data_IF_808126889372
#
_entry.id   IF_808126889372
#
_cell.length_a   1.000
_cell.length_b   1.000
_cell.length_c   1.000
_cell.angle_alpha   90.00
_cell.angle_beta   90.00
_cell.angle_gamma   90.00
#
_symmetry.space_group_name_H-M   'P 1'
#
loop_
_entity.id
_entity.type
_entity.pdbx_description
1 polymer ?
#
# COMPACT_ATOMS: atom_id res chain seq x y z
N UNK A 1 35.89 -51.10 16.20
CA UNK A 1 35.57 -50.04 16.06
C UNK A 1 35.10 -49.54 14.73
N UNK A 2 33.72 -49.59 14.65
CA UNK A 2 32.59 -49.28 13.27
C UNK A 2 32.32 -48.04 13.05
N UNK A 3 33.11 -47.24 12.35
CA UNK A 3 32.44 -45.61 12.13
C UNK A 3 31.14 -45.65 10.81
N UNK A 4 29.52 -45.22 11.54
CA UNK A 4 28.08 -45.61 11.49
C UNK A 4 28.59 -43.94 10.42
N UNK A 5 28.35 -43.72 9.01
CA UNK A 5 28.51 -42.45 8.31
C UNK A 5 26.88 -41.75 8.12
N UNK A 6 26.62 -40.59 8.94
CA UNK A 6 25.19 -40.45 8.68
C UNK A 6 25.48 -39.24 7.87
N UNK A 7 24.90 -39.29 6.35
CA UNK A 7 24.41 -38.38 5.37
C UNK A 7 23.31 -37.22 5.77
N UNK A 8 23.35 -36.33 5.84
CA UNK A 8 22.26 -35.24 6.24
C UNK A 8 21.79 -34.85 5.06
N UNK A 9 20.56 -35.05 5.11
CA UNK A 9 19.30 -34.61 4.07
C UNK A 9 18.14 -33.97 5.05
N UNK A 10 17.49 -32.60 4.46
CA UNK A 10 16.80 -31.88 5.15
C UNK A 10 15.49 -32.54 5.49
N UNK A 11 15.22 -33.69 5.23
CA UNK A 11 13.72 -34.45 5.40
C UNK A 11 13.41 -36.13 5.41
N UNK A 12 14.29 -36.41 5.35
CA UNK A 12 14.55 -38.12 5.46
C UNK A 12 15.51 -38.96 6.02
N UNK A 13 15.22 -39.36 7.61
CA UNK A 13 15.99 -39.88 7.63
C UNK A 13 15.69 -42.02 7.74
N UNK A 14 16.77 -42.56 6.45
CA UNK A 14 16.43 -43.41 6.43
C UNK A 14 17.37 -44.82 6.79
N UNK A 15 17.41 -45.67 8.08
CA UNK A 15 18.23 -45.99 8.71
C UNK A 15 18.09 -47.39 7.98
N UNK A 16 19.48 -47.96 7.07
CA UNK A 16 19.60 -49.18 6.25
C UNK A 16 20.51 -50.32 7.07
N UNK A 17 20.12 -51.19 7.79
CA UNK A 17 20.64 -52.23 8.20
C UNK A 17 21.38 -53.12 7.18
N UNK A 18 21.81 -54.49 7.57
CA UNK A 18 22.82 -55.24 6.59
C UNK A 18 22.01 -55.75 5.66
N UNK A 19 21.32 -56.23 5.95
CA UNK A 19 19.97 -57.34 5.10
C UNK A 19 19.09 -56.47 4.16
N UNK A 20 19.02 -55.42 3.63
CA UNK A 20 18.67 -54.40 3.00
C UNK A 20 17.02 -54.34 2.48
N UNK A 21 16.14 -54.47 3.78
CA UNK A 21 15.03 -54.79 3.57
C UNK A 21 14.94 -52.37 4.40
N UNK A 22 13.60 -52.49 3.71
CA UNK A 22 13.12 -50.79 4.26
C UNK A 22 11.96 -50.57 4.52
N UNK A 23 12.33 -50.21 5.93
CA UNK A 23 11.01 -50.00 6.94
C UNK A 23 10.82 -48.60 6.36
N UNK A 24 10.02 -48.49 5.30
CA UNK A 24 8.81 -47.44 5.04
C UNK A 24 8.02 -46.71 6.43
N UNK A 25 8.40 -45.99 7.75
CA UNK A 25 7.95 -45.61 8.11
C UNK A 25 7.28 -44.54 7.86
N UNK A 26 5.81 -44.59 7.30
CA UNK A 26 4.69 -43.36 6.30
C UNK A 26 4.35 -43.38 7.13
N UNK A 27 5.03 -41.87 7.43
CA UNK A 27 4.60 -40.83 8.50
C UNK A 27 3.48 -39.77 7.72
N UNK A 28 2.15 -40.57 8.38
CA UNK A 28 1.30 -40.71 7.24
C UNK A 28 0.62 -38.62 7.11
N UNK A 29 0.49 -38.42 6.21
CA UNK A 29 0.11 -36.78 5.49
C UNK A 29 -1.42 -36.95 6.54
N UNK A 30 -1.29 -36.31 7.47
CA UNK A 30 -2.64 -35.19 8.45
C UNK A 30 -2.65 -34.11 7.39
N UNK A 31 -3.85 -33.74 6.74
CA UNK A 31 -3.85 -32.48 6.38
C UNK A 31 -3.90 -31.28 7.34
N UNK A 32 -2.54 -30.42 6.67
CA UNK A 32 -2.08 -29.40 7.65
C UNK A 32 -3.64 -28.54 7.61
N UNK A 33 -4.20 -28.73 8.27
CA UNK A 33 -5.32 -27.48 8.67
C UNK A 33 -5.26 -27.12 9.68
N UNK A 34 -3.51 -26.97 10.27
CA UNK A 34 -3.37 -26.43 11.38
C UNK A 34 -3.19 -25.16 11.44
N UNK A 35 -4.45 -24.45 11.62
CA UNK A 35 -4.57 -22.79 11.94
C UNK A 35 -3.35 -22.34 13.08
N UNK A 36 -2.30 -21.70 11.94
CA UNK A 36 -0.87 -21.83 12.98
C UNK A 36 -1.29 -20.77 14.50
N UNK A 37 -0.87 -21.22 15.78
CA UNK A 37 -1.30 -20.26 17.03
C UNK A 37 -0.19 -19.04 16.23
N UNK A 38 -1.14 -18.34 16.83
CA UNK A 38 -1.02 -16.66 16.68
C UNK A 38 0.48 -16.37 17.86
N UNK A 39 1.53 -16.19 17.25
CA UNK A 39 2.92 -16.26 18.25
C UNK A 39 2.88 -14.64 18.99
N UNK A 40 2.58 -15.09 20.36
CA UNK A 40 2.23 -13.62 21.14
C UNK A 40 3.82 -12.48 20.56
N UNK A 41 3.29 -11.18 19.94
CA UNK A 41 4.35 -9.99 20.32
C UNK A 41 5.00 -10.15 20.96
N UNK A 42 6.32 -10.03 21.25
CA UNK A 42 7.08 -9.51 22.22
C UNK A 42 6.84 -8.09 22.37
N UNK A 43 6.56 -7.20 23.40
CA UNK A 43 6.52 -5.66 24.17
C UNK A 43 7.53 -5.03 23.24
N UNK A 44 6.74 -3.99 23.26
CA UNK A 44 7.89 -2.75 22.41
C UNK A 44 8.89 -2.21 23.27
N UNK A 45 10.55 -2.58 22.45
CA UNK A 45 11.82 -2.17 23.24
C UNK A 45 11.30 -0.79 24.02
N UNK A 46 10.74 0.30 22.66
CA UNK A 46 11.09 1.75 22.60
C UNK A 46 9.87 2.55 23.52
N UNK A 47 9.80 2.89 24.35
CA UNK A 47 8.36 3.97 25.14
C UNK A 47 8.42 5.20 24.47
N UNK A 48 7.49 5.60 24.52
CA UNK A 48 7.39 7.40 23.90
C UNK A 48 8.20 8.07 23.51
N UNK A 49 8.48 9.24 22.52
CA UNK A 49 9.41 9.99 22.45
C UNK A 49 9.30 11.01 23.18
N UNK A 50 10.63 11.87 23.71
CA UNK A 50 10.45 12.94 24.17
C UNK A 50 9.05 14.03 23.96
N UNK A 51 8.65 14.09 22.58
CA UNK A 51 7.87 14.78 21.87
C UNK A 51 6.42 13.89 22.59
N UNK A 52 6.08 13.16 23.41
CA UNK A 52 4.84 12.69 23.68
C UNK A 52 4.14 11.50 23.00
N UNK A 53 4.99 11.18 21.71
CA UNK A 53 4.71 10.21 20.71
C UNK A 53 4.95 9.14 20.92
N UNK A 54 3.66 8.54 21.11
CA UNK A 54 3.89 6.68 21.47
C UNK A 54 5.08 6.23 20.57
N UNK A 55 4.66 6.22 19.22
CA UNK A 55 5.51 5.94 18.10
C UNK A 55 6.26 6.83 17.30
N UNK A 56 7.71 6.90 17.80
CA UNK A 56 8.76 7.99 16.64
C UNK A 56 8.68 8.37 15.53
N UNK A 57 8.24 7.29 14.98
CA UNK A 57 7.90 7.32 13.57
C UNK A 57 6.72 7.82 13.02
N UNK A 58 5.92 8.05 13.70
CA UNK A 58 4.73 9.31 13.97
C UNK A 58 5.06 10.47 14.66
N UNK A 59 6.23 11.15 15.15
CA UNK A 59 6.22 12.27 15.63
C UNK A 59 6.97 12.58 14.28
N UNK A 60 6.60 13.89 14.53
CA UNK A 60 7.12 15.08 13.28
C UNK A 60 8.23 15.53 13.18
N UNK A 61 8.67 15.82 14.10
CA UNK A 61 10.12 16.39 14.85
C UNK A 61 10.94 15.19 14.78
N UNK A 62 11.00 13.87 15.76
CA UNK A 62 11.79 12.39 15.49
C UNK A 62 11.52 12.27 14.11
N UNK A 63 10.66 12.00 13.19
CA UNK A 63 10.77 11.59 11.89
C UNK A 63 10.94 12.21 10.57
N UNK A 64 11.34 13.35 11.19
CA UNK A 64 11.62 14.72 9.92
C UNK A 64 13.04 14.92 9.58
N UNK A 65 13.06 14.84 8.41
CA UNK A 65 14.78 15.27 7.95
C UNK A 65 15.26 16.70 8.26
N UNK A 66 16.36 16.51 8.04
CA UNK A 66 16.86 18.61 7.76
C UNK A 66 16.11 19.22 6.61
N UNK A 67 15.51 18.79 5.69
CA UNK A 67 14.97 19.33 4.70
C UNK A 67 13.29 19.50 5.14
N UNK A 68 12.83 19.05 6.72
CA UNK A 68 11.10 19.04 6.93
C UNK A 68 10.37 17.81 6.62
N UNK A 69 11.10 17.03 5.82
CA UNK A 69 10.32 16.24 5.07
C UNK A 69 10.56 15.01 6.11
N UNK A 70 9.30 13.94 6.04
CA UNK A 70 9.47 12.61 6.93
C UNK A 70 10.35 11.95 5.86
N UNK A 71 11.47 11.05 6.76
CA UNK A 71 12.84 11.25 6.09
C UNK A 71 12.83 9.75 4.89
N UNK A 72 11.32 8.82 4.86
CA UNK A 72 10.99 7.85 3.97
C UNK A 72 10.85 8.20 3.00
N UNK A 73 10.41 9.54 2.68
CA UNK A 73 9.94 10.82 1.71
C UNK A 73 10.96 11.55 1.24
N UNK A 74 12.27 11.91 1.58
CA UNK A 74 12.82 12.91 1.19
C UNK A 74 13.37 12.35 0.19
N UNK A 75 13.48 13.30 -0.91
CA UNK A 75 14.82 13.02 -2.21
C UNK A 75 15.85 13.42 -2.21
N UNK A 76 16.24 14.50 -1.33
CA UNK A 76 17.33 14.81 -1.13
C UNK A 76 17.83 13.71 0.28
N UNK A 77 17.48 13.39 0.63
CA UNK A 77 18.41 12.09 2.03
C UNK A 77 18.23 11.07 0.97
N UNK A 78 17.63 10.58 0.07
CA UNK A 78 17.47 9.24 -0.42
C UNK A 78 16.86 8.48 -0.04
N UNK A 79 15.49 8.92 0.36
CA UNK A 79 14.69 8.14 1.49
C UNK A 79 14.22 6.76 1.03
N UNK A 80 13.80 5.49 1.73
CA UNK A 80 13.53 4.34 1.76
C UNK A 80 12.56 4.46 0.68
N UNK A 81 11.70 5.05 0.49
CA UNK A 81 10.16 5.40 -0.48
C UNK A 81 10.42 5.60 -1.77
N UNK A 82 11.77 5.89 -1.89
CA UNK A 82 12.25 7.11 -3.58
C UNK A 82 13.09 5.75 -4.15
N UNK A 83 12.70 5.34 -5.21
CA UNK A 83 13.91 4.87 -6.33
C UNK A 83 14.60 6.01 -6.61
N UNK A 84 15.75 5.46 -7.40
CA UNK A 84 16.71 5.78 -7.96
C UNK A 84 16.42 6.89 -9.03
N UNK A 85 15.29 6.91 -10.30
CA UNK A 85 14.50 7.59 -10.71
C UNK A 85 14.20 8.60 -10.46
N UNK A 86 13.96 8.93 -9.10
CA UNK A 86 13.65 9.89 -8.38
C UNK A 86 11.43 9.98 -7.68
N UNK A 87 11.47 8.93 -7.91
CA UNK A 87 9.77 8.72 -7.90
C UNK A 87 9.92 7.64 -6.83
N UNK A 88 8.26 7.58 -6.31
CA UNK A 88 8.20 7.10 -5.07
C UNK A 88 8.54 5.31 -5.14
N UNK A 89 8.89 4.68 -5.02
CA UNK A 89 9.09 3.64 -5.18
C UNK A 89 8.20 2.55 -6.08
N UNK A 90 6.64 2.41 -4.77
CA UNK A 90 5.51 1.62 -5.39
C UNK A 90 4.39 2.41 -6.50
N UNK A 91 5.02 3.18 -6.58
CA UNK A 91 4.61 4.19 -7.87
C UNK A 91 5.22 4.27 -9.05
N UNK A 92 6.59 4.10 -8.96
CA UNK A 92 7.67 4.01 -10.52
C UNK A 92 7.35 2.92 -11.03
N UNK A 93 7.08 3.24 -12.11
CA UNK A 93 6.68 2.22 -13.45
C UNK A 93 8.47 1.15 -13.91
N UNK A 94 9.33 1.90 -13.58
CA UNK A 94 10.74 1.60 -14.16
C UNK A 94 10.75 0.52 -13.07
N UNK A 95 10.66 1.25 -12.24
CA UNK A 95 10.95 -0.24 -10.77
C UNK A 95 10.10 -1.16 -10.92
N UNK A 96 8.95 -1.53 -11.27
CA UNK A 96 7.71 -2.30 -11.63
C UNK A 96 7.09 -2.55 -9.91
N UNK A 97 6.97 -1.03 -9.05
CA UNK A 97 6.28 -0.48 -8.15
C UNK A 97 5.19 -1.38 -8.04
N UNK A 98 4.77 -1.97 -6.65
CA UNK A 98 3.64 -2.92 -6.68
C UNK A 98 2.16 -1.88 -6.64
N UNK A 99 2.03 -0.51 -6.94
CA UNK A 99 0.56 0.02 -7.11
C UNK A 99 0.80 0.16 -8.44
N UNK A 100 1.65 -0.21 -9.56
CA UNK A 100 1.55 -0.25 -11.11
C UNK A 100 1.05 -2.05 -11.69
N UNK A 101 -0.21 -1.64 -12.47
CA UNK A 101 -0.60 -3.04 -13.23
C UNK A 101 0.37 -3.02 -14.07
N UNK A 102 0.66 -4.59 -15.07
CA UNK A 102 0.94 -4.93 -16.12
C UNK A 102 0.52 -4.03 -17.35
N UNK A 103 -0.61 -3.01 -17.49
CA UNK A 103 -1.43 -2.11 -18.24
C UNK A 103 -0.36 -0.99 -18.23
N UNK A 104 0.55 -1.00 -17.09
CA UNK A 104 1.59 0.21 -16.89
C UNK A 104 0.60 2.14 -16.13
N UNK A 105 -0.48 0.98 -15.74
CA UNK A 105 -1.55 1.58 -15.07
C UNK A 105 -1.33 2.16 -13.54
N UNK A 106 -1.65 2.70 -12.83
CA UNK A 106 -1.88 2.49 -11.16
C UNK A 106 -3.55 1.87 -11.00
N UNK A 107 -3.35 0.59 -10.41
CA UNK A 107 -3.98 -0.74 -10.19
C UNK A 107 -5.35 -0.05 -9.20
N UNK A 108 -4.93 0.82 -8.30
CA UNK A 108 -6.40 1.01 -8.13
C UNK A 108 -7.26 1.94 -9.16
N UNK A 109 -6.90 2.41 -10.29
CA UNK A 109 -7.41 3.37 -11.49
C UNK A 109 -7.37 2.77 -12.75
N UNK A 110 -7.04 0.89 -12.94
CA UNK A 110 -6.92 0.38 -14.06
C UNK A 110 -8.26 -0.08 -13.76
N UNK A 111 -9.08 0.16 -15.15
CA UNK A 111 -10.18 -0.24 -15.57
C UNK A 111 -10.02 -2.03 -15.73
N UNK A 112 -9.16 -2.44 -16.90
CA UNK A 112 -9.18 -3.91 -17.42
C UNK A 112 -8.31 -4.63 -15.85
N UNK A 113 -7.45 -3.60 -14.87
CA UNK A 113 -7.73 -4.61 -13.55
C UNK A 113 -9.00 -4.72 -12.35
N UNK A 114 -9.72 -3.94 -12.68
CA UNK A 114 -10.79 -3.97 -11.76
C UNK A 114 -10.54 -2.77 -10.71
N UNK A 115 -9.51 -1.84 -10.77
CA UNK A 115 -8.94 -0.98 -9.58
C UNK A 115 -9.86 -0.44 -8.67
N UNK A 116 -9.81 -0.60 -7.34
CA UNK A 116 -10.96 -0.51 -5.98
C UNK A 116 -11.47 1.20 -6.55
N UNK A 117 -10.90 2.05 -7.08
CA UNK A 117 -11.07 3.68 -7.21
C UNK A 117 -12.02 3.30 -8.68
N UNK A 118 -12.49 2.87 -9.29
CA UNK A 118 -13.16 2.43 -10.64
C UNK A 118 -14.34 1.73 -10.06
N UNK A 119 -15.88 2.54 -10.14
CA UNK A 119 -16.99 1.82 -9.98
C UNK A 119 -17.45 0.97 -11.10
N UNK A 120 -17.89 -0.01 -10.95
CA UNK A 120 -18.77 -1.20 -12.08
C UNK A 120 -19.68 -0.16 -13.14
N UNK A 121 -20.22 0.94 -12.47
CA UNK A 121 -21.32 1.61 -13.12
C UNK A 121 -20.73 2.23 -13.81
N UNK A 122 -20.21 1.82 -15.04
CA UNK A 122 -19.90 2.61 -16.35
C UNK A 122 -18.30 2.87 -15.99
N UNK A 123 -17.76 2.27 -15.73
CA UNK A 123 -16.22 2.49 -15.39
C UNK A 123 -15.24 3.50 -14.58
N UNK A 124 -15.99 4.48 -14.43
CA UNK A 124 -15.84 5.90 -13.72
C UNK A 124 -14.70 5.87 -12.54
N UNK A 125 -14.59 6.74 -12.01
CA UNK A 125 -14.14 6.57 -11.12
C UNK A 125 -15.18 6.55 -9.83
N UNK A 126 -15.16 5.54 -8.62
CA UNK A 126 -16.15 5.44 -7.57
C UNK A 126 -16.64 6.56 -6.87
N UNK A 127 -15.55 7.01 -6.37
CA UNK A 127 -16.08 8.77 -5.84
C UNK A 127 -16.54 10.00 -6.58
N UNK A 128 -16.80 9.64 -8.08
CA UNK A 128 -17.25 10.30 -9.08
C UNK A 128 -18.92 10.02 -9.26
N UNK A 129 -19.03 8.36 -9.22
CA UNK A 129 -20.30 7.63 -9.29
C UNK A 129 -20.97 7.98 -8.40
N UNK A 130 -22.39 8.92 -9.18
CA UNK A 130 -23.67 9.20 -8.36
C UNK A 130 -24.54 8.17 -8.19
N UNK A 131 -24.75 7.24 -8.73
CA UNK A 131 -25.16 5.60 -8.64
C UNK A 131 -24.05 4.57 -7.34
N UNK A 132 -22.85 5.38 -6.98
CA UNK A 132 -22.15 4.85 -5.79
C UNK A 132 -22.32 5.61 -4.76
N UNK A 133 -22.63 6.99 -4.63
CA UNK A 133 -23.51 8.23 -3.65
C UNK A 133 -21.91 8.39 -3.37
N UNK A 134 -20.58 8.17 -4.25
CA UNK A 134 -19.31 8.46 -4.03
C UNK A 134 -18.91 9.89 -3.79
N UNK A 135 -18.09 9.94 -2.75
CA UNK A 135 -18.10 11.35 -1.78
C UNK A 135 -17.54 12.54 -2.37
N UNK A 136 -17.45 12.11 -4.25
CA UNK A 136 -17.16 13.88 -4.43
C UNK A 136 -18.64 14.28 -5.16
N UNK A 137 -19.88 13.85 -4.72
CA UNK A 137 -20.89 14.17 -5.02
C UNK A 137 -21.76 14.45 -3.96
N UNK A 138 -22.19 15.39 -4.13
CA UNK A 138 -23.13 16.26 -3.09
C UNK A 138 -24.58 15.75 -2.70
N UNK A 139 -25.34 15.91 -2.23
CA UNK A 139 -27.09 15.89 -2.02
C UNK A 139 -27.73 16.18 -2.85
N UNK A 140 -27.46 17.31 -3.47
CA UNK A 140 -28.01 18.31 -4.95
C UNK A 140 -27.61 17.19 -6.16
N UNK A 141 -27.07 15.80 -5.90
CA UNK A 141 -26.68 15.10 -7.10
C UNK A 141 -25.39 15.81 -8.11
N UNK A 142 -24.74 16.77 -7.67
CA UNK A 142 -23.66 17.29 -8.65
C UNK A 142 -22.58 17.15 -7.67
N UNK A 143 -21.38 17.31 -8.67
CA UNK A 143 -20.08 17.09 -7.93
C UNK A 143 -19.98 18.18 -7.39
N UNK A 144 -19.14 17.91 -5.87
CA UNK A 144 -19.32 18.74 -4.30
C UNK A 144 -18.40 19.98 -5.13
N UNK A 145 -17.44 19.78 -5.49
CA UNK A 145 -16.52 20.85 -5.99
C UNK A 145 -17.63 22.29 -7.17
N UNK A 146 -18.00 21.79 -7.69
CA UNK A 146 -19.28 21.92 -8.59
C UNK A 146 -20.02 22.71 -8.53
N UNK A 147 -20.60 22.38 -6.79
CA UNK A 147 -21.96 23.06 -6.44
C UNK A 147 -21.84 24.31 -5.52
N UNK A 148 -22.74 24.82 -6.50
CA UNK A 148 -22.98 26.48 -5.74
C UNK A 148 -24.01 26.15 -4.52
N UNK A 149 -24.46 25.39 -4.14
CA UNK A 149 -25.46 25.13 -2.73
C UNK A 149 -24.24 25.02 -1.94
N UNK A 150 -23.58 24.02 -2.21
CA UNK A 150 -22.39 23.67 -1.29
C UNK A 150 -21.16 24.22 -1.07
N UNK A 151 -21.31 25.59 -1.78
CA UNK A 151 -19.98 26.70 -1.68
C UNK A 151 -18.84 25.99 -2.49
N UNK A 152 -19.01 25.00 -3.07
CA UNK A 152 -18.00 24.02 -3.66
C UNK A 152 -16.73 24.94 -4.33
N UNK A 153 -15.65 24.29 -4.04
CA UNK A 153 -14.46 24.83 -4.30
C UNK A 153 -13.94 25.67 -5.84
N UNK A 154 -14.45 24.79 -6.73
CA UNK A 154 -14.43 25.16 -7.70
C UNK A 154 -15.17 26.86 -8.61
N UNK A 155 -16.10 26.87 -7.43
CA UNK A 155 -16.68 28.04 -7.32
C UNK A 155 -16.35 29.56 -6.71
N UNK A 156 -16.12 30.87 -7.64
CA UNK A 156 -15.77 31.59 -6.97
C UNK A 156 -16.95 32.31 -5.97
N UNK A 157 -16.49 33.59 -5.35
CA UNK A 157 -17.25 34.75 -5.01
C UNK A 157 -18.37 35.20 -5.79
N UNK A 158 -18.11 35.34 -7.02
CA UNK A 158 -18.94 35.46 -8.09
C UNK A 158 -20.42 34.76 -8.57
N UNK A 159 -20.16 33.56 -7.89
CA UNK A 159 -21.20 32.07 -7.93
C UNK A 159 -21.07 31.80 -9.57
N UNK A 160 -19.68 31.89 -9.94
CA UNK A 160 -19.63 31.45 -11.35
C UNK A 160 -17.96 30.25 -11.44
N UNK A 161 -17.88 29.74 -11.85
CA UNK A 161 -16.47 28.56 -11.84
C UNK A 161 -15.74 29.78 -11.84
N UNK A 162 -14.58 29.46 -10.90
CA UNK A 162 -13.47 30.20 -11.17
C UNK A 162 -12.66 29.89 -12.41
N UNK A 163 -12.25 28.72 -12.93
CA UNK A 163 -12.15 28.83 -14.25
C UNK A 163 -12.83 29.24 -15.71
N UNK A 164 -13.93 30.24 -15.23
CA UNK A 164 -14.58 30.64 -16.55
C UNK A 164 -15.21 32.09 -16.50
N UNK A 165 -14.72 32.18 -14.35
CA UNK A 165 -14.73 34.08 -13.78
C UNK A 165 -13.83 34.62 -14.94
N UNK A 166 -14.02 35.81 -15.41
CA UNK A 166 -13.44 36.68 -16.32
C UNK A 166 -12.90 37.02 -15.12
N UNK A 167 -13.18 38.17 -14.53
CA UNK A 167 -12.71 38.34 -13.27
C UNK A 167 -11.95 37.61 -12.18
N UNK A 168 -12.15 36.55 -12.27
CA UNK A 168 -10.87 35.25 -11.26
C UNK A 168 -9.82 34.80 -12.33
N UNK A 169 -10.13 34.99 -13.45
CA UNK A 169 -9.14 34.93 -14.81
C UNK A 169 -7.92 35.87 -14.76
N UNK A 170 -8.15 37.20 -14.92
CA UNK A 170 -7.75 38.50 -14.84
C UNK A 170 -6.08 38.22 -14.04
N UNK A 171 -6.97 37.79 -12.63
CA UNK A 171 -5.64 37.98 -11.67
C UNK A 171 -4.30 37.06 -11.88
N UNK A 172 -3.88 36.43 -13.10
CA UNK A 172 -3.05 35.79 -12.92
C UNK A 172 -1.67 36.12 -14.26
N UNK A 173 -1.74 36.74 -14.00
CA UNK A 173 -0.51 37.57 -14.71
C UNK A 173 0.83 38.00 -13.53
#
# INVERSE_FOLDING_TARGET
MAMKTTIWRPNVRVTLDEYGEVEDTERGGEEVTKKGTKRKRAPPTKGPCEHGVKYRSNCKVCSACPHGRQRSVCKECGGASICEHGRMRSRCKECGGGSICEHGRRRSTCKECGGASICEHGGRMRSQCKECGGGGICEHGRRRSRCKECGGSEICEHGRRRSRCKDCRGERL
#
